data_IF_075948929339
#
_entry.id   IF_075948929339
#
_cell.length_a   1.000
_cell.length_b   1.000
_cell.length_c   1.000
_cell.angle_alpha   90.00
_cell.angle_beta   90.00
_cell.angle_gamma   90.00
#
_symmetry.space_group_name_H-M   'P 1'
#
loop_
_entity.id
_entity.type
_entity.pdbx_description
1 polymer ?
#
# COMPACT_ATOMS: atom_id res chain seq x y z
N UNK A 1 -43.08 38.04 -23.25
CA UNK A 1 -44.24 37.99 -22.36
C UNK A 1 -43.55 37.17 -21.03
N UNK A 2 -42.59 37.50 -20.06
CA UNK A 2 -42.72 37.22 -18.41
C UNK A 2 -44.05 36.86 -17.84
N UNK A 3 -44.35 36.21 -17.12
CA UNK A 3 -43.92 36.37 -14.97
C UNK A 3 -43.70 34.91 -14.97
N UNK A 4 -43.15 34.65 -13.19
CA UNK A 4 -42.46 34.87 -12.87
C UNK A 4 -41.73 33.61 -11.53
N UNK A 5 -40.81 34.00 -10.92
CA UNK A 5 -40.34 32.69 -9.84
C UNK A 5 -41.29 32.77 -8.36
N UNK A 6 -40.78 31.41 -8.00
CA UNK A 6 -40.71 31.78 -6.21
C UNK A 6 -42.18 31.07 -6.02
N UNK A 7 -42.07 29.63 -5.32
CA UNK A 7 -42.62 29.12 -4.10
C UNK A 7 -41.21 28.61 -3.16
N UNK A 8 -39.88 29.01 -3.33
CA UNK A 8 -39.45 28.67 -2.42
C UNK A 8 -38.78 29.65 -1.19
N UNK A 9 -40.28 29.98 -0.57
CA UNK A 9 -40.26 30.55 0.72
C UNK A 9 -41.48 30.89 1.53
N UNK A 10 -41.41 29.91 2.30
CA UNK A 10 -42.64 29.49 2.98
C UNK A 10 -42.77 28.34 3.60
N UNK A 11 -41.97 27.96 4.01
CA UNK A 11 -41.66 27.46 5.73
C UNK A 11 -40.16 27.33 6.58
N UNK A 12 -39.52 28.82 6.39
CA UNK A 12 -39.03 29.92 6.76
C UNK A 12 -38.75 30.97 7.88
N UNK A 13 -39.88 30.60 8.61
CA UNK A 13 -40.47 31.58 9.09
C UNK A 13 -41.08 31.50 10.33
N UNK A 14 -40.30 31.63 11.40
CA UNK A 14 -40.93 31.20 12.82
C UNK A 14 -40.26 30.24 13.07
N UNK A 15 -39.07 29.57 13.67
CA UNK A 15 -38.35 30.30 15.00
C UNK A 15 -37.08 30.97 14.87
N UNK A 16 -36.94 32.74 14.34
CA UNK A 16 -35.94 33.15 14.63
C UNK A 16 -36.02 34.52 15.01
N UNK A 17 -36.73 34.56 16.22
CA UNK A 17 -36.70 36.02 17.04
C UNK A 17 -37.31 35.30 18.41
N UNK A 18 -36.67 35.10 19.65
CA UNK A 18 -36.96 35.33 20.48
C UNK A 18 -35.58 35.71 21.74
N UNK A 19 -35.14 36.78 21.54
CA UNK A 19 -34.31 36.70 22.67
C UNK A 19 -33.23 36.04 23.56
N UNK A 20 -31.70 36.48 22.81
CA UNK A 20 -31.37 36.26 23.55
C UNK A 20 -31.24 37.35 25.17
N UNK A 21 -30.84 36.60 26.27
CA UNK A 21 -30.30 37.14 27.52
C UNK A 21 -30.78 35.98 28.52
N UNK A 22 -29.73 35.52 28.92
CA UNK A 22 -29.27 34.74 30.05
C UNK A 22 -27.61 34.29 30.07
N UNK A 23 -26.83 34.64 31.15
CA UNK A 23 -25.91 34.81 30.89
C UNK A 23 -26.11 33.25 32.16
N UNK A 24 -25.72 32.15 32.06
CA UNK A 24 -25.85 31.31 32.52
C UNK A 24 -25.73 29.50 32.88
N UNK A 25 -24.52 29.50 33.28
CA UNK A 25 -23.69 27.98 33.46
C UNK A 25 -24.66 26.72 33.21
N UNK A 26 -24.40 26.00 32.40
CA UNK A 26 -24.81 24.49 32.24
C UNK A 26 -24.32 24.52 30.31
N UNK A 27 -23.54 23.29 30.41
CA UNK A 27 -23.30 22.55 28.69
C UNK A 27 -24.26 21.23 29.46
N UNK A 28 -25.92 21.27 29.42
CA UNK A 28 -26.48 20.59 28.74
C UNK A 28 -26.09 19.60 27.73
N UNK A 29 -25.73 18.50 28.16
CA UNK A 29 -25.46 17.26 26.89
C UNK A 29 -26.54 17.38 26.57
N UNK A 30 -26.70 17.90 24.73
CA UNK A 30 -27.56 16.88 23.62
C UNK A 30 -27.29 15.80 23.61
N UNK A 31 -28.00 14.78 25.11
CA UNK A 31 -27.89 13.46 24.68
C UNK A 31 -28.53 12.89 23.36
N UNK A 32 -27.72 12.40 22.46
CA UNK A 32 -27.86 11.68 21.44
C UNK A 32 -29.73 10.48 21.88
N UNK A 33 -30.20 10.57 21.02
CA UNK A 33 -31.62 9.74 20.87
C UNK A 33 -30.87 8.05 21.03
N UNK A 34 -29.97 7.68 20.56
CA UNK A 34 -29.45 6.63 20.08
C UNK A 34 -28.84 5.96 21.32
N UNK A 35 -29.11 6.37 22.41
CA UNK A 35 -28.75 5.31 24.04
C UNK A 35 -29.32 4.59 24.14
N UNK A 36 -30.97 4.73 24.41
CA UNK A 36 -32.08 4.10 25.20
C UNK A 36 -32.91 2.35 24.46
N UNK A 37 -32.25 2.49 23.18
CA UNK A 37 -32.99 1.03 23.23
C UNK A 37 -31.46 0.51 22.41
N UNK A 38 -31.38 -1.23 23.31
CA UNK A 38 -29.81 -1.54 23.29
C UNK A 38 -30.40 -3.15 22.37
N UNK A 39 -30.66 -2.97 21.44
CA UNK A 39 -31.45 -4.60 20.35
C UNK A 39 -30.61 -4.36 19.52
N UNK A 40 -31.39 -5.75 18.34
CA UNK A 40 -30.50 -5.95 16.91
C UNK A 40 -30.55 -4.25 16.39
N UNK A 41 -29.85 -4.65 15.83
CA UNK A 41 -30.04 -3.44 14.30
C UNK A 41 -29.17 -4.14 12.99
N UNK A 42 -29.72 -4.02 11.87
CA UNK A 42 -28.83 -4.56 10.77
C UNK A 42 -28.80 -3.43 9.84
N UNK A 43 -27.95 -3.03 8.89
CA UNK A 43 -28.14 -1.65 7.82
C UNK A 43 -26.90 -1.83 6.68
N UNK A 44 -27.18 -1.09 5.50
CA UNK A 44 -26.19 -0.53 4.47
C UNK A 44 -25.75 0.57 4.93
N UNK A 45 -23.83 0.42 4.66
CA UNK A 45 -23.02 1.37 5.09
C UNK A 45 -23.50 2.45 3.80
N UNK A 46 -23.23 3.30 3.95
CA UNK A 46 -23.01 4.76 2.88
C UNK A 46 -22.09 4.33 1.54
N UNK A 47 -21.26 3.74 2.06
CA UNK A 47 -20.28 3.79 0.65
C UNK A 47 -21.25 2.48 -0.02
N UNK A 48 -21.81 1.51 0.60
CA UNK A 48 -22.06 0.62 -0.08
C UNK A 48 -23.66 1.28 -1.00
N UNK A 49 -24.06 1.64 -0.22
CA UNK A 49 -25.86 2.94 -1.19
C UNK A 49 -25.20 3.52 -1.89
N UNK A 50 -23.83 4.58 -1.81
CA UNK A 50 -23.82 5.20 -2.89
C UNK A 50 -23.23 4.99 -4.18
N UNK A 51 -22.93 3.20 -4.13
CA UNK A 51 -22.02 2.63 -5.18
C UNK A 51 -23.21 2.03 -6.17
N UNK A 52 -24.42 2.15 -5.63
CA UNK A 52 -25.43 1.44 -6.34
C UNK A 52 -27.00 2.40 -7.10
N UNK A 53 -26.94 3.79 -5.90
CA UNK A 53 -27.59 4.85 -6.19
C UNK A 53 -27.26 6.23 -6.50
N UNK A 54 -25.93 6.13 -6.31
CA UNK A 54 -25.47 8.00 -6.28
C UNK A 54 -25.50 8.41 -5.28
N UNK A 55 -26.28 8.17 -4.51
CA UNK A 55 -26.76 9.21 -2.92
C UNK A 55 -25.60 8.37 -1.84
N UNK A 56 -25.31 9.29 -1.36
CA UNK A 56 -25.06 8.85 -0.06
C UNK A 56 -25.74 9.08 1.49
N UNK A 57 -26.38 7.92 1.66
CA UNK A 57 -26.66 7.40 3.26
C UNK A 57 -27.06 6.30 3.57
N UNK A 58 -27.05 6.02 4.93
CA UNK A 58 -27.30 4.74 5.62
C UNK A 58 -28.51 4.36 5.25
N UNK A 59 -28.61 3.05 4.90
CA UNK A 59 -29.96 2.18 5.37
C UNK A 59 -30.36 1.58 6.11
N UNK A 60 -31.39 1.48 7.31
CA UNK A 60 -31.69 1.24 8.51
C UNK A 60 -32.58 -0.45 7.88
N UNK A 61 -32.62 -1.25 7.78
CA UNK A 61 -33.36 -2.74 7.38
C UNK A 61 -34.12 -3.22 9.03
N UNK A 62 -33.03 -2.69 10.10
CA UNK A 62 -33.56 -3.33 11.44
C UNK A 62 -33.13 -1.81 12.43
N UNK A 63 -33.85 -0.95 13.01
CA UNK A 63 -33.08 -0.62 13.96
C UNK A 63 -33.65 -0.25 15.32
N UNK A 64 -33.26 -0.96 16.53
CA UNK A 64 -33.13 -1.10 17.86
C UNK A 64 -34.48 -2.21 17.71
N UNK A 65 -34.39 -3.22 16.75
CA UNK A 65 -35.53 -4.66 17.54
C UNK A 65 -36.60 -4.27 16.25
N UNK A 66 -36.61 -2.90 15.64
CA UNK A 66 -38.18 -2.69 14.86
C UNK A 66 -37.34 -2.73 13.82
N UNK A 67 -38.47 -3.89 12.48
CA UNK A 67 -38.01 -3.14 11.12
C UNK A 67 -38.35 -2.01 10.77
N UNK A 68 -38.01 -1.96 9.46
CA UNK A 68 -37.93 -0.61 9.01
C UNK A 68 -39.39 -0.41 7.95
N UNK A 69 -40.25 0.71 8.20
CA UNK A 69 -41.91 0.22 8.27
C UNK A 69 -41.51 0.33 6.50
N UNK A 70 -40.97 1.11 5.81
CA UNK A 70 -40.82 1.13 4.44
C UNK A 70 -40.50 -0.54 3.60
N UNK A 71 -40.02 -1.32 4.18
CA UNK A 71 -39.51 -2.92 4.45
C UNK A 71 -40.63 -3.32 4.13
N UNK A 72 -42.04 -2.84 4.92
CA UNK A 72 -43.14 -3.89 4.79
C UNK A 72 -44.53 -3.38 4.40
N UNK A 73 -43.79 -2.20 3.20
CA UNK A 73 -45.07 -1.88 2.61
C UNK A 73 -45.18 -2.61 1.34
N UNK A 74 -46.41 -3.11 0.93
CA UNK A 74 -46.91 -3.89 -0.17
C UNK A 74 -46.76 -3.08 -1.44
N UNK A 75 -45.76 -3.55 -1.74
CA UNK A 75 -45.06 -3.16 -3.25
C UNK A 75 -43.38 -2.50 -2.95
N UNK A 76 -43.27 -2.99 -1.75
CA UNK A 76 -41.54 -2.07 -1.58
C UNK A 76 -40.61 -2.61 -2.90
N UNK A 77 -40.79 -4.21 -3.06
CA UNK A 77 -39.93 -4.53 -4.09
C UNK A 77 -39.50 -3.75 -5.46
N UNK A 78 -41.32 -3.42 -5.86
CA UNK A 78 -41.45 -2.31 -7.46
C UNK A 78 -40.54 -0.92 -6.98
N UNK A 79 -40.10 -0.31 -5.92
CA UNK A 79 -39.60 1.02 -5.84
C UNK A 79 -38.30 0.92 -4.91
N UNK A 80 -37.72 -0.30 -5.40
CA UNK A 80 -36.36 -0.78 -5.47
C UNK A 80 -35.57 -0.36 -6.83
N UNK A 81 -34.32 0.12 -6.99
CA UNK A 81 -33.69 0.39 -8.60
C UNK A 81 -33.25 -1.05 -8.51
N UNK A 82 -32.58 -1.23 -9.82
CA UNK A 82 -32.20 -2.99 -9.86
C UNK A 82 -30.72 -2.52 -10.07
N UNK A 83 -30.38 -3.49 -9.15
CA UNK A 83 -28.51 -3.14 -9.20
C UNK A 83 -27.64 -3.77 -9.89
N UNK A 84 -26.95 -2.45 -10.10
CA UNK A 84 -26.18 -2.67 -11.63
C UNK A 84 -25.67 -3.82 -12.36
N UNK A 85 -25.02 -4.11 -13.18
CA UNK A 85 -24.06 -5.12 -13.71
C UNK A 85 -22.60 -5.45 -12.88
N UNK A 86 -22.18 -3.96 -12.67
CA UNK A 86 -21.04 -4.19 -12.04
C UNK A 86 -20.68 -3.99 -10.64
N UNK A 87 -22.16 -4.86 -9.82
CA UNK A 87 -21.80 -4.87 -8.51
C UNK A 87 -22.08 -6.69 -8.31
N UNK A 88 -21.00 -6.77 -7.81
CA UNK A 88 -20.99 -8.25 -7.50
C UNK A 88 -21.51 -8.65 -6.43
N UNK A 89 -21.97 -7.99 -5.36
CA UNK A 89 -21.61 -8.47 -4.03
C UNK A 89 -22.24 -7.12 -2.66
N UNK A 90 -23.08 -7.32 -2.33
CA UNK A 90 -23.46 -6.32 -0.91
C UNK A 90 -23.54 -6.78 0.28
N UNK A 91 -23.04 -5.86 1.09
CA UNK A 91 -22.41 -5.91 2.08
C UNK A 91 -23.65 -5.32 3.33
N UNK A 92 -23.37 -6.23 3.99
CA UNK A 92 -24.49 -5.97 5.43
C UNK A 92 -23.69 -5.79 6.59
N UNK A 93 -24.20 -4.41 7.54
CA UNK A 93 -23.59 -4.49 8.98
C UNK A 93 -24.49 -4.70 9.97
N UNK A 94 -24.48 -5.44 10.71
CA UNK A 94 -25.50 -5.84 11.98
C UNK A 94 -24.68 -6.23 12.94
N UNK A 95 -25.73 -5.77 14.42
CA UNK A 95 -24.89 -5.86 15.51
C UNK A 95 -26.23 -6.90 16.33
N UNK A 96 -25.58 -7.15 17.50
CA UNK A 96 -27.01 -7.12 18.58
C UNK A 96 -26.26 -7.47 19.91
N UNK A 97 -26.75 -6.52 21.33
CA UNK A 97 -26.35 -6.46 22.37
C UNK A 97 -27.22 -7.81 23.21
N UNK A 98 -28.34 -8.02 22.77
CA UNK A 98 -29.07 -9.41 22.77
C UNK A 98 -29.31 -10.66 21.93
N UNK A 99 -29.06 -11.62 22.81
CA UNK A 99 -28.93 -12.96 22.16
C UNK A 99 -30.28 -13.06 20.83
N UNK A 100 -30.19 -13.20 20.12
CA UNK A 100 -30.63 -13.21 18.37
C UNK A 100 -29.95 -14.26 17.75
N UNK A 101 -30.64 -15.17 16.89
CA UNK A 101 -30.40 -16.18 16.15
C UNK A 101 -30.90 -15.69 14.32
N UNK A 102 -30.10 -16.41 13.55
CA UNK A 102 -30.71 -15.81 12.27
C UNK A 102 -30.91 -17.05 11.61
N UNK A 103 -31.61 -16.83 10.78
CA UNK A 103 -31.58 -18.26 9.44
C UNK A 103 -32.08 -17.75 8.20
N UNK A 104 -31.27 -17.90 7.63
CA UNK A 104 -31.89 -17.70 5.96
C UNK A 104 -32.26 -18.55 5.34
N UNK A 105 -33.51 -18.43 5.27
CA UNK A 105 -34.26 -19.85 4.81
C UNK A 105 -34.20 -19.57 3.38
N UNK A 106 -34.31 -18.43 2.62
CA UNK A 106 -34.73 -18.59 0.82
C UNK A 106 -33.46 -17.73 0.86
N UNK A 107 -32.35 -18.24 -0.56
CA UNK A 107 -31.78 -17.71 -1.19
C UNK A 107 -31.71 -18.18 -2.31
N UNK A 108 -32.69 -18.09 -2.90
CA UNK A 108 -33.27 -18.30 -4.93
C UNK A 108 -33.22 -17.21 -5.83
N UNK A 109 -33.33 -17.80 -7.00
CA UNK A 109 -33.13 -16.44 -8.34
C UNK A 109 -34.48 -16.81 -9.31
N UNK A 110 -34.86 -16.18 -9.95
CA UNK A 110 -36.02 -16.35 -10.92
C UNK A 110 -35.60 -16.79 -11.75
N UNK A 111 -34.45 -16.73 -12.50
CA UNK A 111 -33.44 -17.02 -13.59
C UNK A 111 -31.85 -17.21 -13.52
N UNK A 112 -31.78 -18.88 -13.07
CA UNK A 112 -30.92 -19.41 -12.78
C UNK A 112 -29.42 -19.33 -13.82
N UNK A 113 -29.93 -19.11 -15.14
CA UNK A 113 -29.25 -19.16 -16.57
C UNK A 113 -28.50 -17.74 -16.65
N UNK A 114 -29.18 -16.38 -15.92
CA UNK A 114 -28.79 -15.01 -15.40
C UNK A 114 -27.99 -15.16 -14.58
N UNK A 115 -28.53 -15.22 -13.77
CA UNK A 115 -28.05 -15.30 -12.46
C UNK A 115 -28.19 -16.10 -11.43
N UNK A 116 -26.96 -17.14 -10.93
CA UNK A 116 -27.33 -18.25 -10.27
C UNK A 116 -27.58 -17.43 -8.52
N UNK A 117 -28.35 -18.77 -8.01
CA UNK A 117 -28.75 -18.29 -6.25
C UNK A 117 -27.55 -17.99 -5.83
N UNK A 118 -28.00 -16.48 -4.96
CA UNK A 118 -26.94 -15.84 -3.62
C UNK A 118 -26.73 -16.42 -2.85
N UNK A 119 -25.70 -16.70 -2.84
CA UNK A 119 -24.76 -17.29 -1.50
C UNK A 119 -24.02 -15.99 -0.41
N UNK A 120 -23.99 -16.40 1.05
CA UNK A 120 -23.26 -15.22 1.68
C UNK A 120 -22.22 -16.56 2.41
N UNK A 121 -21.24 -14.79 2.84
CA UNK A 121 -20.05 -15.08 3.03
C UNK A 121 -19.92 -15.20 4.93
N UNK A 122 -20.86 -15.69 4.89
CA UNK A 122 -21.55 -16.32 6.90
C UNK A 122 -22.01 -17.36 6.23
N UNK A 123 -22.14 -18.20 7.42
CA UNK A 123 -23.15 -19.63 7.16
C UNK A 123 -24.85 -18.78 7.04
N UNK A 124 -25.89 -19.96 6.85
CA UNK A 124 -26.91 -19.41 6.26
C UNK A 124 -27.76 -19.39 7.80
N UNK A 125 -27.01 -20.00 8.97
CA UNK A 125 -27.57 -20.09 10.35
C UNK A 125 -26.81 -19.94 11.51
N UNK A 126 -27.20 -19.14 12.14
CA UNK A 126 -26.03 -18.86 13.23
C UNK A 126 -26.27 -17.93 14.10
N UNK A 127 -25.72 -17.51 15.37
CA UNK A 127 -25.76 -16.70 16.66
C UNK A 127 -25.74 -15.02 16.05
N UNK A 128 -26.52 -13.88 15.75
CA UNK A 128 -25.74 -12.51 15.30
C UNK A 128 -24.89 -11.75 16.47
N UNK A 129 -23.77 -11.22 15.77
CA UNK A 129 -22.55 -10.89 16.76
C UNK A 129 -23.04 -9.99 17.41
N UNK A 130 -22.33 -9.69 18.90
CA UNK A 130 -22.19 -8.98 20.06
C UNK A 130 -21.76 -7.39 19.04
N UNK A 131 -20.63 -7.21 18.56
CA UNK A 131 -19.94 -6.52 18.23
C UNK A 131 -20.75 -6.38 16.53
N UNK A 132 -20.52 -5.08 15.98
CA UNK A 132 -20.50 -4.80 14.65
C UNK A 132 -20.01 -5.61 13.82
N UNK A 133 -20.74 -6.41 12.71
CA UNK A 133 -19.55 -7.20 11.87
C UNK A 133 -20.46 -7.05 10.92
N UNK A 134 -19.49 -7.14 9.70
CA UNK A 134 -19.85 -7.32 7.99
C UNK A 134 -20.91 -8.43 7.97
N UNK A 135 -21.30 -9.03 6.53
CA UNK A 135 -21.20 -10.01 5.80
C UNK A 135 -21.82 -9.79 4.88
N UNK A 136 -21.76 -9.85 3.37
CA UNK A 136 -21.95 -9.38 2.06
C UNK A 136 -22.27 -11.16 2.00
N UNK A 137 -23.73 -10.34 0.78
CA UNK A 137 -24.60 -11.36 -0.29
C UNK A 137 -23.91 -11.24 -1.98
N UNK A 138 -23.37 -12.34 -1.76
CA UNK A 138 -22.77 -12.37 -3.30
C UNK A 138 -23.98 -12.75 -4.32
N UNK A 139 -23.70 -11.91 -5.44
CA UNK A 139 -24.72 -12.47 -6.67
C UNK A 139 -24.28 -12.54 -7.80
N UNK A 140 -23.65 -13.96 -7.70
CA UNK A 140 -23.07 -14.72 -9.38
C UNK A 140 -23.98 -14.42 -10.32
N UNK A 141 -23.64 -13.34 -11.13
CA UNK A 141 -23.90 -13.19 -12.70
C UNK A 141 -23.07 -15.00 -13.70
N UNK A 142 -24.14 -15.12 -14.36
CA UNK A 142 -23.79 -16.24 -15.28
C UNK A 142 -22.52 -15.88 -16.39
N UNK A 143 -22.50 -14.55 -16.28
CA UNK A 143 -21.15 -13.86 -17.82
C UNK A 143 -21.63 -14.37 -18.87
N UNK A 144 -22.32 -15.10 -19.49
CA UNK A 144 -22.57 -15.48 -20.90
C UNK A 144 -24.14 -14.91 -21.65
N UNK A 145 -24.68 -14.58 -20.88
CA UNK A 145 -26.17 -14.31 -20.86
C UNK A 145 -26.08 -12.50 -20.48
N UNK A 146 -26.74 -11.62 -21.29
CA UNK A 146 -27.31 -10.20 -20.63
C UNK A 146 -28.74 -10.52 -20.27
N UNK A 147 -29.35 -10.05 -19.02
CA UNK A 147 -30.58 -9.99 -18.69
C UNK A 147 -30.62 -9.36 -16.97
N UNK A 148 -31.61 -9.13 -16.76
CA UNK A 148 -32.05 -8.60 -15.33
C UNK A 148 -32.70 -9.86 -14.87
N UNK A 149 -32.35 -10.24 -13.91
CA UNK A 149 -33.02 -11.38 -12.86
C UNK A 149 -33.37 -11.02 -11.95
N UNK A 150 -34.52 -11.94 -10.87
CA UNK A 150 -34.94 -11.28 -9.78
C UNK A 150 -34.47 -12.22 -8.96
N UNK A 151 -34.20 -12.15 -7.75
CA UNK A 151 -33.89 -13.10 -6.59
C UNK A 151 -34.41 -12.24 -5.17
N UNK A 152 -34.63 -13.91 -4.65
CA UNK A 152 -35.26 -13.35 -2.89
C UNK A 152 -34.54 -14.23 -2.15
N UNK A 153 -34.33 -13.31 -1.21
CA UNK A 153 -33.77 -13.38 0.10
C UNK A 153 -34.90 -13.62 1.38
N UNK A 154 -35.04 -14.37 1.90
CA UNK A 154 -35.53 -14.92 3.13
C UNK A 154 -34.55 -15.10 4.40
N UNK A 155 -35.03 -13.93 5.97
CA UNK A 155 -34.26 -13.94 7.02
C UNK A 155 -35.35 -14.22 8.19
N UNK A 156 -35.46 -15.18 8.65
CA UNK A 156 -35.93 -15.19 9.69
C UNK A 156 -35.33 -15.03 11.34
N UNK A 157 -35.52 -14.07 12.13
CA UNK A 157 -34.64 -13.66 13.32
C UNK A 157 -35.29 -14.34 14.63
N UNK A 158 -34.90 -14.97 15.22
CA UNK A 158 -35.32 -15.54 16.63
C UNK A 158 -35.01 -15.06 17.73
N UNK A 159 -35.22 -14.52 18.57
CA UNK A 159 -34.48 -14.19 20.38
C UNK A 159 -34.12 -15.34 20.61
N UNK A 160 -33.13 -15.08 22.58
CA UNK A 160 -33.01 -16.77 22.72
C UNK A 160 -33.86 -17.06 23.17
N UNK A 161 -35.11 -17.17 23.15
CA UNK A 161 -36.14 -17.87 23.89
C UNK A 161 -36.93 -18.78 22.34
N UNK A 162 -36.29 -18.46 21.45
CA UNK A 162 -37.16 -19.02 20.34
C UNK A 162 -38.09 -18.31 19.33
N UNK A 163 -38.51 -17.09 20.09
CA UNK A 163 -39.62 -16.60 19.29
C UNK A 163 -39.27 -15.66 18.49
N UNK A 164 -39.86 -15.57 17.45
CA UNK A 164 -39.33 -14.54 16.03
C UNK A 164 -39.80 -13.44 16.48
N UNK A 165 -38.94 -12.56 15.54
CA UNK A 165 -38.85 -11.30 16.00
C UNK A 165 -40.00 -10.45 15.04
N UNK A 166 -41.08 -9.73 15.45
CA UNK A 166 -42.07 -9.06 15.00
C UNK A 166 -41.90 -8.65 13.71
N UNK A 167 -42.28 -9.21 12.24
CA UNK A 167 -42.49 -8.81 11.12
C UNK A 167 -41.15 -9.89 10.31
N UNK A 168 -40.73 -10.73 10.72
CA UNK A 168 -39.68 -12.03 10.55
C UNK A 168 -40.90 -12.60 10.13
N UNK A 169 -40.52 -13.56 8.43
CA UNK A 169 -39.37 -13.91 7.90
C UNK A 169 -39.38 -12.36 7.44
N UNK A 170 -38.24 -11.86 7.04
CA UNK A 170 -38.17 -10.63 6.07
C UNK A 170 -38.00 -11.61 4.93
N UNK A 171 -38.56 -10.94 3.65
CA UNK A 171 -38.62 -11.35 2.56
C UNK A 171 -38.42 -10.79 1.12
N UNK A 172 -37.55 -10.27 0.87
CA UNK A 172 -36.87 -9.25 -0.20
C UNK A 172 -36.78 -9.80 -1.68
N UNK A 173 -37.15 -9.88 -2.25
CA UNK A 173 -37.11 -9.43 -3.32
C UNK A 173 -36.62 -8.21 -4.27
N UNK A 174 -35.57 -8.51 -5.11
CA UNK A 174 -34.76 -8.02 -5.43
C UNK A 174 -34.09 -7.93 -6.77
N UNK A 175 -34.12 -7.38 -7.59
CA UNK A 175 -33.73 -7.10 -9.30
C UNK A 175 -31.71 -6.97 -9.63
N UNK A 176 -31.54 -8.04 -9.84
CA UNK A 176 -30.03 -7.67 -10.27
C UNK A 176 -30.14 -8.02 -12.16
N UNK A 177 -29.68 -6.69 -12.77
CA UNK A 177 -28.55 -6.39 -13.85
C UNK A 177 -27.40 -7.55 -13.89
N UNK A 178 -27.32 -8.38 -14.80
CA UNK A 178 -26.33 -9.18 -15.47
C UNK A 178 -25.91 -8.81 -16.87
N UNK A 179 -24.92 -8.20 -17.37
CA UNK A 179 -25.06 -8.14 -18.54
C UNK A 179 -23.73 -8.97 -19.14
N UNK A 180 -23.57 -9.98 -19.60
CA UNK A 180 -22.49 -10.37 -20.77
C UNK A 180 -20.97 -9.66 -21.34
N UNK A 181 -20.56 -9.36 -20.21
CA UNK A 181 -19.11 -8.83 -20.20
C UNK A 181 -17.79 -10.12 -20.72
N UNK A 182 -18.31 -10.31 -22.09
CA UNK A 182 -17.47 -10.78 -22.53
C UNK A 182 -15.98 -9.51 -22.84
N UNK A 183 -15.10 -10.15 -22.77
CA UNK A 183 -13.78 -9.53 -23.10
C UNK A 183 -14.05 -8.71 -24.28
N UNK A 184 -14.21 -7.19 -24.19
CA UNK A 184 -14.28 -6.08 -25.39
C UNK A 184 -13.28 -6.71 -26.57
N UNK A 185 -13.24 -7.51 -27.18
CA UNK A 185 -12.25 -8.41 -28.22
C UNK A 185 -11.42 -7.20 -29.07
N UNK A 186 -11.77 -6.06 -29.09
CA UNK A 186 -11.01 -4.55 -29.29
C UNK A 186 -10.22 -4.17 -28.31
N UNK A 187 -10.42 -4.19 -27.13
CA UNK A 187 -9.61 -3.65 -26.33
C UNK A 187 -8.74 -4.47 -25.55
N UNK A 188 -8.83 -6.19 -25.86
CA UNK A 188 -8.16 -7.18 -24.87
C UNK A 188 -7.09 -7.34 -26.09
N UNK A 189 -7.41 -7.51 -27.25
CA UNK A 189 -6.67 -7.36 -29.01
C UNK A 189 -5.09 -6.32 -28.40
N UNK A 190 -5.54 -4.80 -27.88
CA UNK A 190 -4.65 -3.97 -27.34
C UNK A 190 -3.29 -3.91 -26.52
N UNK A 191 -4.06 -4.85 -25.13
CA UNK A 191 -3.09 -4.72 -24.20
C UNK A 191 -2.32 -6.15 -24.31
N UNK A 192 -1.10 -5.38 -24.31
CA UNK A 192 -0.18 -6.85 -25.02
C UNK A 192 0.91 -7.52 -23.08
N UNK A 193 1.32 -8.59 -23.17
CA UNK A 193 2.02 -9.24 -22.03
C UNK A 193 0.78 -9.86 -21.47
N UNK A 194 -0.26 -10.19 -21.28
CA UNK A 194 -1.50 -10.83 -21.00
C UNK A 194 -1.43 -10.15 -19.66
N UNK A 195 -1.91 -8.34 -20.23
CA UNK A 195 -2.83 -7.02 -19.48
C UNK A 195 -4.14 -7.47 -19.86
N UNK A 196 -5.16 -7.28 -18.98
CA UNK A 196 -6.72 -7.43 -19.24
C UNK A 196 -7.41 -6.34 -19.16
N UNK A 197 -8.13 -5.88 -19.88
CA UNK A 197 -8.99 -4.77 -20.20
C UNK A 197 -10.35 -4.85 -19.34
N UNK A 198 -10.34 -3.28 -18.28
CA UNK A 198 -11.16 -3.24 -17.14
C UNK A 198 -12.65 -2.87 -18.05
N UNK A 199 -13.43 -2.57 -16.97
CA UNK A 199 -14.89 -1.85 -17.66
C UNK A 199 -14.53 -0.56 -18.75
N UNK A 200 -13.72 0.36 -17.99
CA UNK A 200 -13.32 1.67 -18.43
C UNK A 200 -12.90 1.86 -19.97
N UNK A 201 -12.09 0.31 -20.54
CA UNK A 201 -11.52 0.44 -21.11
C UNK A 201 -10.02 0.51 -21.03
N UNK A 202 -9.35 0.34 -20.06
CA UNK A 202 -8.02 0.51 -19.52
C UNK A 202 -7.27 -0.79 -19.47
N UNK A 203 -6.28 -0.87 -20.30
CA UNK A 203 -5.69 -1.92 -19.68
C UNK A 203 -5.25 -2.22 -18.54
N UNK A 204 -5.06 -2.82 -17.29
CA UNK A 204 -5.18 -3.46 -16.62
C UNK A 204 -3.61 -4.42 -16.68
N UNK A 205 -2.44 -3.92 -16.62
CA UNK A 205 -1.15 -4.19 -16.09
C UNK A 205 -0.68 -5.70 -16.05
N UNK A 206 0.12 -6.06 -16.09
CA UNK A 206 0.53 -7.25 -15.17
C UNK A 206 1.82 -6.77 -14.65
N UNK A 207 2.36 -7.22 -13.09
CA UNK A 207 3.37 -7.16 -12.78
C UNK A 207 4.64 -6.55 -13.14
N UNK A 208 5.14 -5.18 -13.14
CA UNK A 208 6.24 -5.67 -13.95
C UNK A 208 6.29 -4.34 -15.26
N UNK A 209 4.63 -4.36 -15.89
CA UNK A 209 4.44 -3.89 -16.73
C UNK A 209 3.76 -2.42 -16.76
N UNK A 210 3.91 -1.24 -17.37
CA UNK A 210 3.40 -0.06 -17.72
C UNK A 210 2.63 0.04 -19.38
N UNK A 211 2.13 1.53 -19.13
CA UNK A 211 1.73 2.00 -20.35
C UNK A 211 -0.09 1.57 -20.57
N UNK A 212 -0.60 2.69 -21.48
CA UNK A 212 -1.87 2.15 -21.84
C UNK A 212 -1.74 0.93 -22.56
N UNK A 213 -1.20 0.39 -22.58
CA UNK A 213 -1.44 -0.83 -23.83
C UNK A 213 -0.19 -2.48 -23.12
N UNK A 214 0.31 -1.71 -21.89
CA UNK A 214 0.67 -2.91 -21.15
C UNK A 214 2.26 -3.29 -21.67
N UNK A 215 2.88 -2.39 -22.78
CA UNK A 215 4.09 -2.90 -23.59
C UNK A 215 5.41 -1.78 -23.27
N UNK A 216 5.71 -1.53 -22.22
CA UNK A 216 5.95 -0.82 -21.36
C UNK A 216 7.19 -1.99 -20.64
N UNK A 217 8.06 -2.42 -20.50
CA UNK A 217 8.52 -3.30 -19.19
C UNK A 217 8.81 -2.00 -17.73
N UNK A 218 8.92 -2.45 -16.55
CA UNK A 218 9.49 -1.73 -15.23
C UNK A 218 10.59 -2.66 -15.64
N UNK A 219 11.92 -1.84 -15.30
CA UNK A 219 12.89 -2.10 -14.68
C UNK A 219 13.48 -1.66 -13.60
N UNK A 220 13.37 -1.72 -12.29
CA UNK A 220 13.71 -1.30 -11.01
C UNK A 220 14.77 -2.24 -10.85
N UNK A 221 16.01 -1.51 -10.02
CA UNK A 221 16.86 -0.50 -10.76
C UNK A 221 16.73 0.02 -12.03
N UNK A 222 17.03 0.98 -12.61
CA UNK A 222 16.66 1.35 -14.13
C UNK A 222 17.95 1.01 -15.19
N UNK A 223 18.05 0.59 -16.13
CA UNK A 223 19.04 0.27 -16.97
C UNK A 223 20.15 1.62 -16.84
N UNK A 224 21.34 1.25 -16.83
CA UNK A 224 22.39 1.95 -17.20
C UNK A 224 22.69 1.83 -18.37
N UNK A 225 23.89 3.14 -18.52
CA UNK A 225 24.29 3.22 -20.41
C UNK A 225 23.40 3.42 -21.06
N UNK A 226 22.62 3.19 -21.14
CA UNK A 226 21.74 3.53 -22.66
C UNK A 226 21.24 2.07 -22.40
N UNK A 227 21.09 1.07 -21.90
CA UNK A 227 20.34 0.01 -21.49
C UNK A 227 19.02 -0.06 -21.91
N UNK A 228 18.48 -1.24 -22.79
CA UNK A 228 17.01 -1.15 -22.82
C UNK A 228 16.37 -2.10 -21.89
N UNK A 229 14.87 -1.51 -21.18
CA UNK A 229 14.18 -2.53 -20.71
C UNK A 229 13.36 -3.67 -21.48
N UNK A 230 13.30 -4.48 -21.36
CA UNK A 230 13.27 -5.93 -22.43
C UNK A 230 12.14 -6.28 -21.82
N UNK A 231 12.14 -6.60 -20.61
CA UNK A 231 10.99 -7.36 -19.59
C UNK A 231 11.38 -6.60 -18.20
N UNK A 232 10.80 -7.22 -17.85
CA UNK A 232 10.45 -6.84 -16.10
C UNK A 232 11.71 -7.21 -15.26
N UNK A 233 12.71 -6.26 -14.91
CA UNK A 233 13.76 -6.41 -14.28
C UNK A 233 14.75 -6.83 -15.16
N UNK A 234 15.01 -6.98 -16.79
CA UNK A 234 15.81 -7.57 -17.81
C UNK A 234 16.40 -6.22 -18.49
N UNK A 235 17.72 -6.10 -18.38
CA UNK A 235 18.03 -4.99 -19.10
C UNK A 235 18.83 -5.51 -20.45
N UNK A 236 18.59 -4.94 -21.40
CA UNK A 236 19.80 -5.17 -22.98
C UNK A 236 20.66 -4.76 -22.99
N UNK A 237 21.73 -4.57 -22.90
CA UNK A 237 23.38 -3.81 -23.13
C UNK A 237 23.48 -3.78 -24.23
N UNK A 238 23.91 -2.03 -24.42
CA UNK A 238 24.60 -1.46 -24.88
C UNK A 238 25.75 -2.64 -25.99
N UNK A 239 26.69 -2.68 -26.80
CA UNK A 239 27.87 -3.56 -27.04
C UNK A 239 29.29 -2.36 -26.23
N UNK A 240 29.89 -3.58 -25.54
CA UNK A 240 30.77 -2.88 -24.83
C UNK A 240 30.22 -2.48 -23.05
N UNK A 241 29.03 -2.98 -22.82
CA UNK A 241 28.42 -2.79 -21.57
C UNK A 241 27.86 -4.07 -21.29
N UNK A 242 28.00 -4.81 -19.70
CA UNK A 242 27.12 -5.73 -19.34
C UNK A 242 26.99 -5.65 -17.49
N UNK A 243 26.74 -6.47 -17.07
CA UNK A 243 25.64 -6.83 -15.22
C UNK A 243 24.00 -6.58 -16.14
N UNK A 244 23.50 -7.00 -14.83
CA UNK A 244 21.93 -7.20 -14.97
C UNK A 244 21.04 -5.56 -15.06
N UNK A 245 22.08 -4.74 -14.83
CA UNK A 245 21.57 -3.38 -15.06
C UNK A 245 22.30 -2.40 -16.28
N UNK A 246 23.51 -2.75 -16.62
CA UNK A 246 24.21 -2.79 -17.77
C UNK A 246 25.43 -1.72 -16.49
N UNK A 247 25.55 -1.78 -16.29
CA UNK A 247 26.40 -1.12 -14.95
C UNK A 247 27.95 -1.75 -14.84
N UNK A 248 28.32 -2.25 -15.67
CA UNK A 248 29.91 -3.21 -16.06
C UNK A 248 30.25 -2.52 -17.58
N UNK A 249 31.70 -2.45 -17.59
CA UNK A 249 31.88 -2.34 -18.92
C UNK A 249 32.42 -3.64 -19.41
N UNK A 250 32.79 -4.06 -20.58
CA UNK A 250 33.38 -5.46 -21.33
C UNK A 250 34.78 -5.07 -21.74
N UNK A 251 35.87 -5.33 -21.37
CA UNK A 251 37.30 -5.26 -21.73
C UNK A 251 37.51 -6.24 -21.88
N UNK A 252 38.65 -6.91 -23.35
CA UNK A 252 38.98 -7.49 -24.12
C UNK A 252 39.95 -8.63 -22.93
N UNK A 253 40.77 -7.23 -22.23
CA UNK A 253 41.86 -7.06 -21.22
C UNK A 253 42.15 -7.17 -19.99
N UNK A 254 42.05 -7.11 -19.52
CA UNK A 254 41.81 -7.03 -17.69
C UNK A 254 42.36 -5.52 -17.43
N UNK A 255 41.69 -4.92 -16.86
CA UNK A 255 42.47 -3.58 -16.12
C UNK A 255 43.25 -3.83 -14.39
N UNK A 256 44.56 -3.69 -15.14
CA UNK A 256 45.44 -4.03 -13.75
C UNK A 256 45.48 -3.18 -12.98
N UNK A 257 46.18 -3.04 -11.58
CA UNK A 257 46.41 -2.48 -9.83
C UNK A 257 44.60 -1.94 -9.77
N UNK A 258 44.21 -2.88 -9.73
CA UNK A 258 42.48 -2.74 -9.25
C UNK A 258 41.75 -1.41 -10.12
N UNK A 259 42.11 -1.37 -11.34
CA UNK A 259 41.01 -0.65 -12.20
C UNK A 259 39.93 -1.16 -12.46
N UNK A 260 38.57 -0.81 -12.92
CA UNK A 260 37.77 -1.16 -12.60
C UNK A 260 36.95 -0.89 -14.57
N UNK A 261 36.68 -1.98 -15.27
CA UNK A 261 36.43 -2.18 -16.52
C UNK A 261 34.78 -1.52 -16.61
N UNK A 262 35.32 -0.31 -17.08
CA UNK A 262 33.40 0.72 -16.87
C UNK A 262 32.46 1.08 -18.59
N UNK A 263 33.55 0.64 -19.49
CA UNK A 263 32.44 0.60 -21.05
C UNK A 263 34.21 -0.55 -21.47
N UNK A 264 33.87 -0.63 -23.43
CA UNK A 264 34.76 -1.17 -23.95
C UNK A 264 36.04 -0.86 -24.01
N UNK A 265 36.44 -1.38 -23.69
CA UNK A 265 38.32 -1.74 -23.30
C UNK A 265 38.61 -0.21 -22.56
N UNK A 266 38.07 -0.03 -21.80
CA UNK A 266 38.32 0.84 -21.23
C UNK A 266 38.28 1.20 -19.69
N UNK A 267 39.31 1.57 -18.79
CA UNK A 267 38.84 1.15 -17.66
C UNK A 267 39.54 2.18 -16.60
N UNK A 268 38.32 2.30 -15.70
CA UNK A 268 38.88 3.36 -14.29
C UNK A 268 39.95 3.10 -13.48
N UNK A 269 40.69 3.87 -13.17
CA UNK A 269 41.89 3.61 -12.93
C UNK A 269 42.05 4.16 -10.85
N UNK A 270 42.78 3.64 -10.20
CA UNK A 270 42.48 3.77 -8.57
C UNK A 270 43.35 5.18 -8.84
N UNK A 271 43.03 5.96 -7.87
CA UNK A 271 44.06 7.07 -7.44
C UNK A 271 45.27 6.51 -7.32
N UNK A 272 46.54 6.80 -8.22
CA UNK A 272 47.79 6.41 -8.18
C UNK A 272 48.17 5.92 -9.11
N UNK A 273 46.90 5.46 -9.97
CA UNK A 273 47.23 4.87 -11.71
C UNK A 273 47.02 5.40 -12.87
N UNK A 274 47.42 5.03 -13.66
CA UNK A 274 47.22 5.71 -15.15
C UNK A 274 47.44 4.53 -16.07
N UNK A 275 46.89 5.47 -17.75
CA UNK A 275 47.33 4.02 -18.73
C UNK A 275 45.82 3.58 -19.32
N UNK A 276 46.17 3.14 -20.56
CA UNK A 276 44.05 2.10 -20.62
C UNK A 276 43.94 1.34 -19.61
N UNK A 277 44.79 0.51 -19.40
CA UNK A 277 44.69 -0.52 -18.48
C UNK A 277 44.92 -0.09 -17.26
N UNK A 278 45.20 1.08 -16.62
CA UNK A 278 45.96 1.31 -15.47
C UNK A 278 47.48 0.43 -15.06
N UNK A 279 48.27 0.87 -16.11
CA UNK A 279 49.28 0.06 -16.07
C UNK A 279 50.65 0.82 -15.57
N UNK A 280 50.28 2.10 -15.49
CA UNK A 280 51.43 3.01 -14.92
C UNK A 280 51.28 3.49 -13.81
N UNK A 281 51.58 3.46 -12.64
CA UNK A 281 52.10 4.49 -11.39
C UNK A 281 52.50 5.37 -11.80
N UNK A 282 51.51 6.15 -10.82
CA UNK A 282 52.06 7.92 -10.96
C UNK A 282 52.91 8.43 -9.55
N UNK A 283 53.44 7.39 -9.57
CA UNK A 283 54.58 6.91 -8.35
C UNK A 283 56.60 6.62 -9.09
N UNK A 284 56.60 7.92 -9.41
CA UNK A 284 57.74 7.76 -10.18
C UNK A 284 58.82 7.29 -9.05
N UNK A 285 58.72 7.32 -7.42
CA UNK A 285 59.26 6.68 -6.92
C UNK A 285 58.82 5.83 -6.13
N UNK A 286 58.90 4.58 -6.47
CA UNK A 286 58.30 3.43 -5.84
C UNK A 286 58.03 3.23 -4.30
N UNK A 287 56.92 2.59 -4.14
CA UNK A 287 56.28 2.76 -2.84
C UNK A 287 56.97 1.79 -2.27
N UNK A 288 57.68 1.98 -1.20
CA UNK A 288 58.36 0.76 -0.35
C UNK A 288 57.63 -0.01 0.76
N UNK A 289 58.51 -1.31 1.08
CA UNK A 289 57.61 -2.17 2.24
C UNK A 289 56.06 -2.47 1.88
N UNK A 290 55.98 -2.99 0.58
CA UNK A 290 54.51 -3.08 0.62
C UNK A 290 53.58 -1.89 0.16
N UNK A 291 53.68 -0.69 0.37
CA UNK A 291 53.14 0.56 -0.08
C UNK A 291 52.33 0.47 -1.34
N UNK A 292 51.26 0.97 -1.32
CA UNK A 292 50.64 1.22 -2.47
C UNK A 292 50.27 2.84 -3.15
N UNK A 293 50.47 2.99 -4.34
CA UNK A 293 50.58 4.35 -4.62
C UNK A 293 48.73 5.04 -4.70
N UNK A 294 48.95 5.88 -4.12
CA UNK A 294 47.53 6.80 -3.82
C UNK A 294 47.67 8.05 -4.78
N UNK A 295 48.30 8.89 -5.47
CA UNK A 295 48.75 9.64 -5.72
C UNK A 295 49.98 10.14 -6.54
N UNK A 296 50.25 11.14 -7.04
CA UNK A 296 51.35 11.49 -7.55
C UNK A 296 52.79 11.51 -6.34
N UNK A 297 53.71 10.48 -6.48
CA UNK A 297 54.97 10.46 -5.46
C UNK A 297 54.05 10.30 -4.29
N UNK A 298 52.76 9.61 -3.72
CA UNK A 298 52.61 9.39 -2.51
C UNK A 298 51.93 8.15 -2.22
N UNK A 299 52.13 7.36 -1.31
CA UNK A 299 51.31 5.99 -1.26
C UNK A 299 51.05 5.89 0.24
N UNK A 300 50.19 4.80 0.17
CA UNK A 300 49.40 4.52 1.51
C UNK A 300 50.53 3.61 1.50
N UNK A 301 50.57 3.49 3.15
CA UNK A 301 51.82 2.82 3.78
C UNK A 301 50.75 1.64 4.81
N UNK A 302 51.44 0.95 5.04
CA UNK A 302 50.96 -0.54 5.31
C UNK A 302 51.13 0.00 7.14
N UNK A 303 50.47 -0.43 7.86
CA UNK A 303 50.10 -0.19 9.54
C UNK A 303 51.41 -0.18 10.11
N UNK A 304 52.03 0.93 10.75
CA UNK A 304 53.43 1.04 11.22
C UNK A 304 54.34 1.59 10.40
N UNK A 305 54.04 2.27 9.04
CA UNK A 305 54.62 2.67 8.29
C UNK A 305 54.10 4.29 7.52
N UNK A 306 55.38 4.74 7.37
CA UNK A 306 55.16 6.67 7.27
C UNK A 306 56.01 7.06 6.00
N UNK A 307 55.96 8.24 6.30
CA UNK A 307 57.02 8.66 4.59
C UNK A 307 55.71 8.82 3.48
N UNK A 308 56.41 9.48 2.48
CA UNK A 308 55.69 9.87 0.90
C UNK A 308 55.83 8.55 0.22
N UNK A 309 57.02 7.63 0.52
CA UNK A 309 57.45 6.37 -0.21
C UNK A 309 57.53 5.22 1.33
N UNK A 310 56.42 5.30 2.12
CA UNK A 310 57.31 4.02 3.26
C UNK A 310 57.85 3.82 3.25
N UNK A 311 58.98 4.91 3.60
CA UNK A 311 60.23 4.61 4.09
C UNK A 311 60.84 4.94 5.66
N UNK A 312 59.66 5.22 6.50
CA UNK A 312 59.43 5.81 7.42
C UNK A 312 59.06 4.50 8.21
N UNK A 313 59.90 3.65 8.91
CA UNK A 313 59.67 2.62 9.84
C UNK A 313 59.55 3.35 11.17
N UNK A 314 57.76 2.91 11.55
CA UNK A 314 57.82 2.97 13.46
C UNK A 314 59.12 2.47 14.34
N UNK A 315 59.70 2.60 15.32
CA UNK A 315 59.86 2.20 16.25
C UNK A 315 58.91 1.34 17.46
N UNK A 316 59.89 0.45 17.47
CA UNK A 316 59.00 -0.27 18.24
C UNK A 316 58.91 0.43 19.64
N UNK A 317 57.10 0.26 20.29
CA UNK A 317 57.21 1.39 21.29
C UNK A 317 56.08 2.68 20.93
N UNK A 318 55.88 3.13 19.85
CA UNK A 318 55.27 3.94 19.42
C UNK A 318 53.65 4.08 18.87
N UNK A 319 52.60 4.44 19.24
CA UNK A 319 51.41 4.60 19.46
C UNK A 319 50.67 4.52 17.78
N UNK A 320 50.26 3.38 17.07
CA UNK A 320 49.36 3.24 15.88
C UNK A 320 48.77 4.66 15.15
N UNK A 321 48.62 5.92 16.25
CA UNK A 321 48.23 6.82 16.16
C UNK A 321 48.87 7.86 17.30
N UNK A 322 49.25 9.01 17.00
CA UNK A 322 49.29 10.41 17.73
C UNK A 322 48.53 10.08 19.02
N UNK A 323 48.80 10.47 20.27
CA UNK A 323 47.26 10.65 21.54
C UNK A 323 47.27 12.16 21.44
N UNK A 324 46.60 12.50 21.38
CA UNK A 324 45.70 13.81 20.80
C UNK A 324 46.25 14.63 22.63
N UNK A 325 45.41 13.89 23.82
CA UNK A 325 45.96 14.69 24.78
C UNK A 325 46.38 13.51 25.68
N UNK A 326 47.73 13.33 25.71
CA UNK A 326 47.71 12.14 26.27
C UNK A 326 49.24 11.59 26.07
N UNK A 327 49.83 10.82 26.54
CA UNK A 327 51.41 10.15 25.72
C UNK A 327 51.43 8.99 25.31
N UNK A 328 52.23 8.32 24.70
CA UNK A 328 52.41 6.87 24.27
C UNK A 328 53.30 6.08 25.00
N UNK A 329 52.70 5.01 25.63
CA UNK A 329 54.04 3.88 26.10
C UNK A 329 53.45 2.65 25.46
N UNK A 330 54.62 2.16 25.60
CA UNK A 330 54.12 0.84 24.88
C UNK A 330 53.46 0.42 23.88
N UNK A 331 53.29 1.42 23.11
CA UNK A 331 51.67 0.68 21.84
C UNK A 331 50.33 1.48 22.36
N UNK A 332 50.10 2.49 23.48
CA UNK A 332 48.72 2.42 23.85
C UNK A 332 49.07 4.01 24.90
N UNK A 333 47.95 4.86 23.92
CA UNK A 333 47.68 6.04 24.84
C UNK A 333 47.31 6.12 26.03
N UNK A 334 47.88 6.70 27.13
CA UNK A 334 48.11 7.16 28.47
C UNK A 334 47.44 8.67 28.13
N UNK A 335 46.66 8.76 28.62
CA UNK A 335 45.29 10.00 28.44
C UNK A 335 45.89 10.99 29.96
N UNK A 336 45.59 12.19 29.40
CA UNK A 336 45.70 13.50 30.41
C UNK A 336 44.67 13.40 31.02
N UNK A 337 44.38 13.46 32.48
CA UNK A 337 42.70 13.77 33.28
C UNK A 337 42.04 14.64 32.65
N UNK A 338 40.76 14.28 32.43
CA UNK A 338 39.81 14.86 31.80
C UNK A 338 39.25 14.39 30.22
N UNK A 339 40.52 13.65 29.65
CA UNK A 339 40.41 12.86 28.51
C UNK A 339 40.39 11.85 28.48
N UNK A 340 39.57 10.95 27.24
CA UNK A 340 39.81 9.04 27.06
C UNK A 340 39.40 8.38 25.41
N UNK A 341 39.71 7.42 25.60
CA UNK A 341 39.35 6.45 24.52
C UNK A 341 40.81 6.74 24.03
N UNK A 342 40.68 5.31 22.74
CA UNK A 342 42.13 4.76 22.81
C UNK A 342 42.66 5.85 22.14
N UNK A 343 42.56 6.79 21.48
CA UNK A 343 43.86 8.22 21.11
C UNK A 343 43.28 9.48 21.78
N UNK A 344 42.95 9.34 23.12
CA UNK A 344 42.45 10.58 23.96
C UNK A 344 41.97 11.80 23.33
N UNK A 345 40.57 11.56 22.50
CA UNK A 345 40.41 12.46 21.80
C UNK A 345 38.95 13.06 22.28
N UNK A 346 38.13 12.51 23.01
CA UNK A 346 36.99 12.33 23.91
C UNK A 346 37.11 13.11 25.45
N UNK A 347 36.49 14.06 25.53
CA UNK A 347 36.55 14.45 27.22
C UNK A 347 35.51 13.83 27.87
N UNK A 348 35.45 13.86 29.36
CA UNK A 348 34.54 13.46 29.78
C UNK A 348 33.32 14.53 29.98
N UNK A 349 32.46 14.22 29.08
CA UNK A 349 31.42 15.28 28.73
C UNK A 349 30.85 15.62 27.78
N UNK A 350 31.23 14.77 26.59
CA UNK A 350 30.43 14.96 25.36
C UNK A 350 29.49 14.12 25.23
N UNK A 351 28.41 14.35 25.36
CA UNK A 351 27.36 13.94 24.94
C UNK A 351 27.19 14.19 23.55
N UNK A 352 27.33 13.35 22.68
CA UNK A 352 26.42 13.66 21.71
C UNK A 352 26.37 11.57 20.93
N UNK A 353 25.16 11.32 21.25
CA UNK A 353 25.17 9.99 20.90
C UNK A 353 24.76 10.03 19.18
N UNK A 354 25.07 8.51 18.88
CA UNK A 354 24.65 8.25 17.84
C UNK A 354 25.37 6.48 17.19
N UNK A 355 25.03 5.49 16.81
CA UNK A 355 24.93 4.62 15.73
C UNK A 355 25.57 3.35 15.96
N UNK A 356 24.90 2.28 16.36
CA UNK A 356 24.68 1.20 15.98
C UNK A 356 25.94 -0.05 15.14
N UNK A 357 25.44 -1.12 16.39
CA UNK A 357 26.11 -2.24 16.35
C UNK A 357 25.28 -3.04 14.84
N UNK A 358 25.91 -3.00 13.53
CA UNK A 358 25.75 -3.66 12.97
C UNK A 358 27.48 -5.04 12.49
N UNK A 359 27.36 -5.74 13.06
CA UNK A 359 28.21 -6.79 12.26
C UNK A 359 27.35 -7.30 11.16
N UNK A 360 28.54 -7.54 10.01
CA UNK A 360 27.31 -8.20 9.19
C UNK A 360 27.89 -9.79 9.12
N UNK A 361 26.80 -10.53 8.74
CA UNK A 361 26.91 -12.41 8.32
C UNK A 361 26.94 -12.27 7.00
#
# INVERSE_FOLDING_TARGET
MWPSASFAARVCAGVALAMSLTIGAGRRDYKDPERQNSDISLWIDERQVRMFSGISMQVFAILNGNISPYILEPNFSHKLPVIPSEVGYVNFTWRSKKRYFYNFDTLTSSDPKVLKPPYLSIKTQGRVPKASKEFSIFLPCMGNVSGVATFEIGLVLKNGRGTPLKGTPLRLNLKKECAQRGPDPECDKKCANQGWCNSDKICQCPEGYMGQHCRTALCYPQCMNGGNCTAPGVCSCPPGYQGRHCEGGICSQKCLNGGKCIQKDTCECPKGYYGRRCEFSKCVIPCLNGGKCKGVNKCRCPAGLGGNHCEVGRRAGDCARACRHGVCRAGACRCEPGWRGRFCHRTYGSSEESGEFKRPR
#
